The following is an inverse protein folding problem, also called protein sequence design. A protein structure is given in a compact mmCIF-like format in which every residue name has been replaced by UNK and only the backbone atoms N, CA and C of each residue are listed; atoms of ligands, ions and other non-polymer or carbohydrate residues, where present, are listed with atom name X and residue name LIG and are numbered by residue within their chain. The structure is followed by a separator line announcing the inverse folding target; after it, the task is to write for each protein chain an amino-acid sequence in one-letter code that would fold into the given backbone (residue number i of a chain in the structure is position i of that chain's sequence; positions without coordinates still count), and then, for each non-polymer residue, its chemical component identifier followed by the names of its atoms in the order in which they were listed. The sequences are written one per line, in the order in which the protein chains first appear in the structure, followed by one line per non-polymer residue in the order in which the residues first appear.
data_IF_900673943368
#
_entry.id   IF_900673943368
#
_cell.length_a   1.000
_cell.length_b   1.000
_cell.length_c   1.000
_cell.angle_alpha   90.00
_cell.angle_beta   90.00
_cell.angle_gamma   90.00
#
_symmetry.space_group_name_H-M   'P 1'
#
loop_
_entity.id
_entity.type
_entity.pdbx_description
1 polymer ?
#
# COMPACT_ATOMS: atom_id res chain seq x y z
N UNK A 1 -7.72 24.85 -7.75
CA UNK A 1 -7.47 23.89 -6.80
C UNK A 1 -5.66 22.70 -8.03
N UNK A 2 -4.77 23.20 -7.67
CA UNK A 2 -4.07 22.01 -7.57
C UNK A 2 -3.65 20.87 -7.16
N UNK A 3 -3.67 19.64 -7.38
CA UNK A 3 -3.51 18.24 -7.26
C UNK A 3 -2.43 18.34 -7.22
N UNK A 4 -1.54 17.36 -6.63
CA UNK A 4 -0.23 16.76 -6.63
C UNK A 4 -0.44 14.92 -5.71
N UNK A 5 -0.24 14.30 -7.26
CA UNK A 5 0.51 12.88 -6.99
C UNK A 5 1.60 12.97 -6.68
N UNK A 6 1.90 11.87 -5.13
CA UNK A 6 3.45 11.16 -5.17
C UNK A 6 3.31 10.08 -4.56
N UNK A 7 4.30 9.52 -4.79
CA UNK A 7 4.96 8.25 -4.66
C UNK A 7 6.07 7.81 -4.25
N UNK A 8 6.58 6.55 -4.01
CA UNK A 8 8.10 6.34 -3.93
C UNK A 8 8.34 4.95 -4.95
N UNK A 9 9.17 4.97 -5.22
CA UNK A 9 9.89 3.69 -5.90
C UNK A 9 11.12 2.88 -5.18
N UNK A 10 11.35 1.68 -5.51
CA UNK A 10 12.84 0.98 -5.22
C UNK A 10 12.64 -0.70 -5.59
N UNK A 11 13.86 -0.38 -6.62
CA UNK A 11 13.74 -1.89 -7.78
C UNK A 11 12.85 -2.12 -8.05
N UNK A 12 11.77 -1.68 -8.74
CA UNK A 12 10.54 -1.70 -9.13
C UNK A 12 10.75 -2.87 -10.56
N UNK A 13 12.00 -2.79 -11.08
CA UNK A 13 12.01 -3.54 -12.49
C UNK A 13 12.24 -4.97 -11.98
N UNK A 14 12.90 -5.23 -10.57
CA UNK A 14 13.50 -6.72 -10.06
C UNK A 14 12.30 -6.90 -9.37
N UNK A 15 11.76 -6.07 -8.79
CA UNK A 15 10.72 -6.40 -7.94
C UNK A 15 9.25 -6.60 -9.03
N UNK A 16 9.11 -6.04 -10.36
CA UNK A 16 8.11 -6.78 -11.27
C UNK A 16 6.89 -6.02 -10.90
N UNK A 17 7.00 -4.70 -10.30
CA UNK A 17 6.17 -3.98 -10.18
C UNK A 17 5.13 -3.25 -11.23
N UNK A 18 4.00 -2.92 -11.44
CA UNK A 18 3.43 -2.17 -12.38
C UNK A 18 3.50 -0.31 -11.61
N UNK A 19 4.39 -0.31 -11.65
CA UNK A 19 5.12 1.45 -11.52
C UNK A 19 4.50 2.42 -12.44
N UNK A 20 5.43 1.89 -13.86
CA UNK A 20 5.09 2.54 -14.75
C UNK A 20 3.47 2.56 -15.30
N UNK A 21 2.44 2.07 -15.02
CA UNK A 21 1.26 2.44 -14.71
C UNK A 21 0.54 3.32 -13.78
N UNK A 22 1.39 2.79 -12.42
CA UNK A 22 0.50 4.02 -11.44
C UNK A 22 1.09 5.13 -11.44
N UNK A 23 2.14 5.22 -12.35
CA UNK A 23 2.90 7.31 -12.47
C UNK A 23 2.02 7.24 -12.92
N UNK A 24 2.01 6.82 -14.47
CA UNK A 24 0.72 7.27 -15.70
C UNK A 24 -0.75 7.72 -15.14
N UNK A 25 -1.25 6.33 -14.41
CA UNK A 25 -2.47 6.70 -13.78
C UNK A 25 -2.24 8.19 -12.81
N UNK A 26 -1.36 8.82 -12.06
CA UNK A 26 -0.92 9.60 -11.52
C UNK A 26 -0.99 11.06 -12.23
N UNK A 27 -0.19 10.87 -13.26
CA UNK A 27 -0.07 11.90 -14.48
C UNK A 27 -1.45 12.23 -15.35
N UNK A 28 -2.20 10.99 -15.03
CA UNK A 28 -3.69 11.50 -15.66
C UNK A 28 -4.68 12.19 -15.15
N UNK A 29 -4.51 12.42 -13.99
CA UNK A 29 -5.32 13.14 -13.25
C UNK A 29 -4.88 14.11 -11.62
N UNK A 30 -3.78 13.86 -12.15
CA UNK A 30 -2.76 15.00 -11.24
C UNK A 30 -2.33 16.37 -11.98
N UNK A 31 -2.05 17.31 -11.34
CA UNK A 31 -1.48 18.34 -12.10
C UNK A 31 0.19 18.38 -12.06
N UNK A 32 0.60 17.34 -11.07
CA UNK A 32 1.94 17.22 -10.94
C UNK A 32 2.85 16.15 -10.29
N UNK A 33 3.34 15.18 -10.40
CA UNK A 33 3.63 13.96 -9.94
C UNK A 33 4.87 13.75 -9.38
N UNK A 34 5.18 13.59 -8.17
CA UNK A 34 6.27 13.62 -6.93
C UNK A 34 6.89 12.31 -7.24
N UNK A 35 8.00 11.98 -7.44
CA UNK A 35 8.94 9.90 -7.06
C UNK A 35 9.92 9.89 -6.79
N UNK A 36 9.81 9.70 -5.64
CA UNK A 36 11.42 9.64 -4.59
C UNK A 36 11.57 8.01 -4.94
N UNK A 37 12.44 7.95 -5.21
CA UNK A 37 13.52 6.71 -5.01
C UNK A 37 14.91 6.28 -4.03
N UNK A 38 14.59 5.03 -3.82
CA UNK A 38 15.00 4.67 -2.39
C UNK A 38 16.08 4.46 -2.82
N UNK A 39 16.89 4.25 -4.03
CA UNK A 39 17.88 3.99 -4.35
C UNK A 39 18.25 2.74 -5.16
N UNK A 40 17.01 2.43 -5.96
CA UNK A 40 17.41 1.65 -6.75
C UNK A 40 18.67 1.50 -7.68
N UNK A 41 19.03 -0.05 -7.81
CA UNK A 41 20.56 0.06 -8.36
C UNK A 41 20.10 -0.91 -9.41
N UNK A 42 18.55 -1.33 -9.97
CA UNK A 42 18.21 -2.19 -11.30
C UNK A 42 17.87 -1.85 -12.56
N UNK A 43 17.96 -0.28 -12.88
CA UNK A 43 17.38 0.87 -13.93
C UNK A 43 16.36 1.65 -13.46
N UNK A 44 15.50 1.39 -12.48
CA UNK A 44 14.55 1.94 -12.09
C UNK A 44 14.48 3.36 -12.19
N UNK A 45 15.41 3.81 -11.32
CA UNK A 45 15.97 5.15 -11.38
C UNK A 45 16.54 5.91 -12.74
N UNK A 46 17.47 4.87 -13.31
CA UNK A 46 17.81 5.59 -14.71
C UNK A 46 16.49 5.58 -15.53
N UNK A 47 15.58 4.54 -15.63
CA UNK A 47 14.25 5.16 -16.56
C UNK A 47 13.68 5.97 -16.20
N UNK A 48 13.29 6.05 -14.67
CA UNK A 48 12.80 7.02 -14.23
C UNK A 48 13.35 8.77 -14.53
N UNK A 49 14.98 8.89 -14.60
CA UNK A 49 14.75 9.99 -15.15
C UNK A 49 15.05 10.42 -16.41
N UNK A 50 15.11 9.45 -17.45
CA UNK A 50 14.61 9.19 -18.77
C UNK A 50 13.38 9.78 -18.79
N UNK A 51 12.45 9.26 -18.25
CA UNK A 51 10.95 9.65 -18.40
C UNK A 51 10.97 11.00 -17.86
N UNK A 52 11.91 11.36 -16.75
CA UNK A 52 11.47 13.23 -16.29
C UNK A 52 11.61 14.04 -17.49
N UNK A 53 12.88 13.84 -18.63
CA UNK A 53 12.71 14.53 -19.56
C UNK A 53 12.28 15.28 -20.55
N UNK A 54 11.00 14.27 -20.66
CA UNK A 54 10.01 14.37 -21.68
C UNK A 54 8.84 14.94 -20.60
N UNK A 55 8.23 14.43 -19.63
CA UNK A 55 6.97 14.81 -19.11
C UNK A 55 7.16 15.70 -17.86
N UNK A 56 7.20 16.75 -18.16
CA UNK A 56 6.74 18.05 -17.26
C UNK A 56 6.20 18.14 -16.41
N UNK A 57 5.33 17.17 -16.22
CA UNK A 57 4.51 16.94 -14.68
C UNK A 57 5.58 16.13 -13.70
N UNK A 58 6.27 15.43 -14.40
CA UNK A 58 7.09 14.74 -13.59
C UNK A 58 8.30 15.42 -12.60
N UNK A 59 8.07 15.17 -11.52
CA UNK A 59 9.22 15.66 -10.44
C UNK A 59 9.92 14.59 -9.56
N UNK A 60 11.27 14.23 -9.28
CA UNK A 60 11.98 13.34 -9.31
C UNK A 60 12.98 13.49 -8.18
N UNK A 61 13.05 13.11 -7.14
CA UNK A 61 14.15 13.02 -6.11
C UNK A 61 14.88 11.47 -5.62
N UNK A 62 15.56 11.41 -4.99
CA UNK A 62 16.15 10.18 -4.33
C UNK A 62 16.12 10.61 -2.96
N UNK A 63 15.84 9.57 -2.06
CA UNK A 63 15.89 9.22 -0.51
C UNK A 63 16.56 7.92 -0.42
N UNK A 64 18.08 8.01 -0.42
CA UNK A 64 18.70 6.35 -0.44
C UNK A 64 18.46 6.04 1.29
N UNK A 65 17.53 4.95 1.22
CA UNK A 65 17.80 4.17 2.39
C UNK A 65 18.70 3.11 2.93
N UNK A 66 18.80 3.58 4.14
CA UNK A 66 20.21 2.60 5.04
C UNK A 66 19.38 1.42 4.82
N UNK A 67 19.38 -0.36 4.04
CA UNK A 67 18.78 -0.98 4.40
C UNK A 67 19.51 -1.73 5.82
N UNK A 68 21.06 -1.06 6.13
CA UNK A 68 21.51 -1.59 7.20
C UNK A 68 21.20 -1.43 8.55
N UNK A 69 20.18 -0.33 7.94
CA UNK A 69 19.54 0.41 9.83
C UNK A 69 18.44 -0.52 10.44
N UNK A 70 18.08 -1.15 11.92
CA UNK A 70 17.16 -2.01 12.27
C UNK A 70 16.04 -1.07 11.78
N UNK A 71 15.59 -0.24 11.77
CA UNK A 71 14.66 0.99 11.31
C UNK A 71 14.27 1.32 9.88
N UNK A 72 15.26 0.37 8.84
CA UNK A 72 15.00 0.52 7.39
C UNK A 72 13.63 0.53 7.12
N UNK A 73 13.00 -0.46 7.69
CA UNK A 73 11.26 -0.25 6.66
C UNK A 73 10.37 0.89 7.49
N UNK A 74 10.74 2.08 8.19
CA UNK A 74 10.12 3.17 8.71
C UNK A 74 11.06 4.28 7.86
N UNK A 75 12.20 3.51 7.88
CA UNK A 75 13.29 4.72 6.10
C UNK A 75 11.82 4.56 4.83
N UNK A 76 12.01 3.13 5.01
CA UNK A 76 11.37 3.24 3.08
C UNK A 76 10.17 3.45 2.90
N UNK A 77 8.82 3.36 4.06
CA UNK A 77 7.80 3.57 4.04
C UNK A 77 7.46 5.07 4.31
N UNK A 78 7.99 5.49 5.69
CA UNK A 78 7.67 6.41 6.34
C UNK A 78 8.30 8.02 5.50
N UNK A 79 9.75 7.79 5.95
CA UNK A 79 10.52 8.79 5.46
C UNK A 79 10.67 9.29 3.91
N UNK A 80 10.54 7.73 3.32
CA UNK A 80 10.91 8.30 1.66
C UNK A 80 9.23 8.66 1.29
N UNK A 81 8.27 8.56 2.02
CA UNK A 81 6.57 8.83 1.90
C UNK A 81 6.34 10.71 1.95
N UNK A 82 7.52 10.66 3.35
CA UNK A 82 7.57 11.88 3.50
C UNK A 82 8.35 12.73 2.65
N UNK A 83 9.19 12.43 2.18
CA UNK A 83 10.41 12.96 1.30
C UNK A 83 9.18 13.52 -0.03
N UNK A 84 9.07 12.32 -0.23
CA UNK A 84 8.38 12.53 -1.94
C UNK A 84 7.03 13.21 -1.71
N UNK A 85 5.90 13.29 -0.37
CA UNK A 85 5.28 14.51 -0.33
C UNK A 85 5.67 15.82 0.01
N UNK A 86 7.22 16.41 0.55
CA UNK A 86 7.79 17.32 0.62
C UNK A 86 7.92 18.02 -0.28
N UNK A 87 7.74 17.52 -1.78
CA UNK A 87 7.97 17.54 -2.88
C UNK A 87 7.00 18.58 -3.54
N UNK A 88 5.48 17.72 -3.55
CA UNK A 88 4.57 18.30 -3.40
C UNK A 88 3.80 19.97 -3.49
N UNK A 89 3.90 20.83 -4.23
CA UNK A 89 3.63 22.41 -4.87
C UNK A 89 2.17 22.75 -4.86
N UNK A 90 1.01 21.35 -4.99
CA UNK A 90 -0.21 21.58 -5.26
C UNK A 90 -1.14 21.91 -3.49
N UNK A 91 -2.23 22.29 -3.29
CA UNK A 91 -2.77 22.53 -3.00
C UNK A 91 -3.65 21.24 -1.80
N UNK A 92 -3.66 20.24 -2.87
CA UNK A 92 -3.94 18.80 -2.29
C UNK A 92 -2.98 17.80 -3.01
N UNK A 93 -3.04 16.97 -1.85
CA UNK A 93 -1.92 15.67 -2.26
C UNK A 93 -2.38 14.16 -2.33
N UNK A 94 -2.11 13.49 -4.01
CA UNK A 94 -2.55 12.24 -3.56
C UNK A 94 -1.61 11.50 -3.36
N UNK A 95 -1.52 10.42 -2.21
CA UNK A 95 -0.74 9.40 -2.19
C UNK A 95 -1.33 8.30 -3.39
N UNK A 96 -0.09 7.44 -3.97
CA UNK A 96 -0.30 5.89 -4.56
C UNK A 96 1.04 5.44 -4.22
N UNK A 97 0.84 4.09 -4.06
CA UNK A 97 1.69 3.10 -3.88
C UNK A 97 1.96 2.50 -5.29
N UNK A 98 2.77 2.27 -5.79
CA UNK A 98 3.54 1.57 -6.90
C UNK A 98 2.97 0.77 -7.66
N UNK A 99 1.72 -0.36 -7.19
CA UNK A 99 1.03 -1.28 -7.03
C UNK A 99 -0.51 -0.78 -7.70
N UNK A 100 -0.84 0.50 -7.27
CA UNK A 100 -2.20 1.19 -7.46
C UNK A 100 -2.40 1.65 -8.43
N UNK A 101 -3.31 1.80 -9.21
CA UNK A 101 -3.66 2.25 -10.37
C UNK A 101 -5.59 2.73 -10.08
N UNK A 102 -5.93 4.00 -10.70
CA UNK A 102 -6.78 4.69 -10.51
C UNK A 102 -6.82 4.16 -12.10
N UNK A 103 -8.23 4.32 -12.57
CA UNK A 103 -8.54 3.96 -14.14
C UNK A 103 -9.18 5.38 -14.91
N UNK A 104 -8.74 5.08 -15.98
CA UNK A 104 -8.95 6.56 -16.81
C UNK A 104 -10.52 6.55 -16.69
N UNK A 105 -11.37 6.03 -16.77
CA UNK A 105 -12.76 6.07 -16.48
C UNK A 105 -13.14 6.95 -15.62
N UNK A 106 -12.38 7.11 -14.57
CA UNK A 106 -12.27 7.35 -13.18
C UNK A 106 -11.51 8.75 -12.62
N UNK A 107 -10.91 9.22 -13.81
CA UNK A 107 -9.59 10.41 -13.42
C UNK A 107 -10.75 12.13 -13.41
N UNK A 108 -11.89 12.13 -14.31
CA UNK A 108 -12.50 13.18 -14.27
C UNK A 108 -13.08 12.99 -12.78
N UNK A 109 -14.20 11.84 -12.42
CA UNK A 109 -14.50 11.64 -11.21
C UNK A 109 -13.60 11.93 -9.62
N UNK A 110 -12.49 11.46 -9.93
CA UNK A 110 -11.78 11.82 -9.05
C UNK A 110 -11.10 13.31 -8.73
N UNK A 111 -11.04 13.84 -10.14
CA UNK A 111 -10.64 15.29 -9.83
C UNK A 111 -11.77 16.07 -9.36
N UNK A 112 -13.02 15.64 -9.47
CA UNK A 112 -14.57 16.48 -9.08
C UNK A 112 -14.28 16.26 -7.83
N UNK A 113 -14.52 14.88 -7.07
CA UNK A 113 -14.38 15.07 -5.63
C UNK A 113 -13.00 15.37 -4.86
N UNK A 114 -11.61 15.25 -5.38
CA UNK A 114 -11.02 16.37 -4.81
C UNK A 114 -11.23 17.95 -4.25
N UNK A 115 -11.64 18.35 -5.90
CA UNK A 115 -12.21 19.80 -5.30
C UNK A 115 -13.12 19.80 -4.54
N UNK A 116 -13.82 19.35 -4.46
CA UNK A 116 -15.45 19.12 -3.86
C UNK A 116 -14.59 18.73 -2.31
N UNK A 117 -13.50 17.85 -1.58
CA UNK A 117 -12.78 17.74 -0.53
C UNK A 117 -12.24 19.24 -0.25
N UNK A 118 -11.57 20.08 -1.54
CA UNK A 118 -10.67 21.02 -1.40
C UNK A 118 -11.64 22.43 -0.57
N UNK A 119 -13.22 22.54 -1.27
CA UNK A 119 -13.85 23.09 -0.92
C UNK A 119 -14.16 23.19 0.96
N UNK A 120 -14.10 22.20 1.39
CA UNK A 120 -14.52 22.14 2.50
C UNK A 120 -13.21 21.82 3.53
N UNK A 121 -13.19 22.95 3.91
CA UNK A 121 -11.73 23.26 4.51
C UNK A 121 -11.73 22.27 6.31
N UNK A 122 -13.00 21.84 6.29
CA UNK A 122 -13.06 20.89 7.55
C UNK A 122 -12.57 19.28 7.65
N UNK A 123 -12.11 19.11 6.33
CA UNK A 123 -11.27 18.05 5.63
C UNK A 123 -9.58 17.57 5.67
N UNK A 124 -9.11 17.52 6.28
CA UNK A 124 -7.95 17.32 6.01
C UNK A 124 -7.32 16.34 5.95
N UNK A 125 -7.90 14.89 5.68
CA UNK A 125 -7.22 13.59 5.06
C UNK A 125 -8.85 13.00 4.79
N UNK A 126 -9.08 12.23 3.64
CA UNK A 126 -10.16 11.36 3.24
C UNK A 126 -9.47 10.17 2.52
N UNK A 127 -10.37 9.13 2.88
CA UNK A 127 -10.15 7.85 2.82
C UNK A 127 -10.88 7.27 1.05
N UNK A 128 -10.22 6.57 0.10
CA UNK A 128 -10.91 6.49 -0.94
C UNK A 128 -11.01 4.91 -0.64
N UNK A 129 -12.04 3.92 -1.68
CA UNK A 129 -12.10 2.40 -1.73
C UNK A 129 -10.99 1.86 -2.65
N UNK A 130 -10.70 0.68 -1.70
CA UNK A 130 -9.29 0.20 -2.49
C UNK A 130 -9.94 -1.32 -3.13
N UNK A 131 -9.72 -1.81 -3.88
CA UNK A 131 -9.71 -3.37 -4.03
C UNK A 131 -8.69 -4.00 -4.33
N UNK A 132 -8.55 -4.92 -3.86
CA UNK A 132 -7.03 -6.11 -3.58
C UNK A 132 -7.67 -7.21 -4.66
N UNK A 133 -6.38 -7.45 -5.81
CA UNK A 133 -6.86 -8.11 -6.83
C UNK A 133 -5.96 -9.30 -5.65
N UNK A 134 -6.69 -10.51 -6.11
CA UNK A 134 -5.98 -12.10 -5.88
C UNK A 134 -5.58 -12.83 -7.21
N UNK A 135 -4.71 -13.26 -7.60
CA UNK A 135 -4.46 -13.89 -8.21
C UNK A 135 -4.41 -13.08 -9.90
N UNK A 136 -4.72 -14.32 -11.34
CA UNK A 136 -5.20 -13.79 -12.44
C UNK A 136 -6.49 -13.76 -12.65
N UNK A 137 -7.30 -14.43 -12.05
CA UNK A 137 -8.62 -14.39 -12.35
C UNK A 137 -9.77 -13.65 -12.39
N UNK A 138 -9.47 -12.13 -11.83
CA UNK A 138 -10.62 -11.20 -10.85
C UNK A 138 -11.35 -11.36 -10.00
N UNK A 139 -10.70 -12.17 -9.05
CA UNK A 139 -10.99 -11.74 -7.49
C UNK A 139 -10.22 -11.30 -7.03
N UNK A 140 -11.41 -10.95 -5.81
CA UNK A 140 -10.52 -9.73 -4.68
C UNK A 140 -10.78 -10.15 -3.38
N UNK A 141 -9.52 -9.64 -2.52
CA UNK A 141 -9.56 -9.94 -1.16
C UNK A 141 -10.61 -9.36 -0.54
N UNK A 142 -11.01 -10.26 0.51
CA UNK A 142 -12.35 -9.40 1.25
C UNK A 142 -11.43 -9.82 2.59
N UNK A 143 -10.23 -10.01 2.98
CA UNK A 143 -10.10 -10.18 4.27
C UNK A 143 -9.00 -8.82 4.74
N UNK A 144 -8.84 -8.18 3.60
CA UNK A 144 -8.04 -6.56 3.97
C UNK A 144 -8.93 -5.02 4.44
N UNK A 145 -8.69 -4.49 4.57
CA UNK A 145 -9.51 -2.98 4.61
C UNK A 145 -9.83 -2.73 3.29
N UNK A 146 -11.16 -2.07 2.94
CA UNK A 146 -11.67 -1.94 1.52
C UNK A 146 -11.78 -0.26 1.37
N UNK A 147 -10.36 -0.06 1.53
CA UNK A 147 -10.35 1.78 1.81
C UNK A 147 -8.58 1.77 2.12
N UNK A 148 -8.25 3.24 1.85
CA UNK A 148 -7.33 3.59 1.96
C UNK A 148 -6.98 5.26 2.21
N UNK A 149 -5.93 5.65 3.13
CA UNK A 149 -6.07 7.33 2.88
C UNK A 149 -5.32 7.88 1.89
N UNK A 150 -5.76 8.21 1.16
CA UNK A 150 -5.23 8.77 -0.47
C UNK A 150 -4.88 10.35 -0.93
N UNK A 151 -6.46 10.77 0.01
CA UNK A 151 -6.43 12.62 -0.23
C UNK A 151 -5.96 13.39 1.39
N UNK A 152 -5.06 14.18 0.26
CA UNK A 152 -4.70 15.16 2.36
C UNK A 152 -4.74 16.44 1.36
N UNK A 153 -4.62 17.43 2.75
CA UNK A 153 -4.42 19.03 2.53
C UNK A 153 -2.86 18.97 1.92
N UNK A 154 -2.57 19.43 1.59
CA UNK A 154 -0.98 20.02 1.49
C UNK A 154 -0.45 21.03 2.68
N UNK A 155 -0.67 20.12 3.74
CA UNK A 155 -0.23 20.87 4.75
C UNK A 155 1.35 20.28 5.29
N UNK A 156 1.82 21.26 5.34
CA UNK A 156 3.64 20.95 5.76
C UNK A 156 3.86 20.27 7.10
N UNK A 157 3.33 20.31 7.85
CA UNK A 157 2.93 19.84 9.14
C UNK A 157 2.68 18.36 8.62
N UNK A 158 1.76 17.57 7.91
CA UNK A 158 1.58 16.52 7.47
C UNK A 158 3.16 15.65 7.66
N UNK A 159 2.76 14.15 7.62
CA UNK A 159 4.34 13.30 7.38
C UNK A 159 3.72 12.28 7.69
N UNK A 160 4.52 10.84 7.16
CA UNK A 160 4.08 9.61 7.22
C UNK A 160 4.80 9.23 8.14
N UNK A 161 4.75 8.15 9.19
CA UNK A 161 4.68 8.24 10.23
C UNK A 161 4.47 7.19 10.99
N UNK A 162 4.98 6.94 12.20
CA UNK A 162 4.22 5.88 13.52
C UNK A 162 3.57 6.99 13.96
N UNK A 163 2.47 6.86 14.41
CA UNK A 163 1.54 7.10 15.75
C UNK A 163 2.46 7.42 17.11
N UNK A 164 2.21 8.23 17.61
CA UNK A 164 2.98 8.22 18.97
C UNK A 164 2.55 7.55 20.31
N UNK A 165 1.40 6.77 20.20
CA UNK A 165 0.97 6.07 21.47
C UNK A 165 1.37 4.52 20.86
N UNK A 166 1.73 4.53 19.42
CA UNK A 166 1.96 3.26 18.68
C UNK A 166 3.92 3.16 18.81
N UNK A 167 4.50 4.35 18.62
CA UNK A 167 5.92 4.37 18.52
C UNK A 167 6.71 3.98 19.53
N UNK A 168 7.71 3.11 19.46
CA UNK A 168 8.84 2.84 20.53
C UNK A 168 9.97 2.77 19.79
N UNK A 169 11.16 2.64 20.63
CA UNK A 169 12.88 3.24 20.54
C UNK A 169 13.48 1.47 20.90
N UNK A 170 14.62 1.57 20.04
CA UNK A 170 15.46 0.45 20.59
C UNK A 170 16.54 1.29 21.52
N UNK A 171 17.53 0.62 21.83
CA UNK A 171 18.60 0.72 22.79
C UNK A 171 19.25 1.63 22.01
N UNK A 172 19.34 2.05 20.55
CA UNK A 172 20.52 2.46 19.66
C UNK A 172 19.29 3.65 19.11
N UNK A 173 18.43 4.08 19.66
CA UNK A 173 17.33 5.17 19.27
C UNK A 173 16.63 4.90 17.53
N UNK A 174 16.63 3.74 17.20
CA UNK A 174 15.83 3.36 16.27
C UNK A 174 14.52 3.24 16.81
N UNK A 175 13.26 3.56 15.52
CA UNK A 175 11.98 3.37 15.89
C UNK A 175 10.90 2.48 15.04
N UNK A 176 10.35 1.80 15.86
CA UNK A 176 9.59 0.68 15.74
C UNK A 176 8.05 1.21 16.24
N UNK A 177 7.45 -0.38 15.38
CA UNK A 177 5.86 0.16 16.21
C UNK A 177 5.14 -1.23 16.66
N UNK A 178 4.50 -0.85 17.37
CA UNK A 178 3.93 -2.06 18.00
C UNK A 178 2.95 -3.09 17.46
N UNK A 179 3.25 -4.51 17.30
CA UNK A 179 2.49 -5.34 16.04
C UNK A 179 1.14 -4.96 16.39
N UNK A 180 0.42 -5.20 14.56
CA UNK A 180 -1.01 -4.89 14.13
C UNK A 180 -0.64 -3.34 13.98
N UNK A 181 0.11 -2.70 13.64
CA UNK A 181 -0.05 -0.98 13.19
C UNK A 181 0.46 -0.98 11.82
N UNK A 182 -0.80 0.06 10.81
CA UNK A 182 0.18 -0.20 9.23
C UNK A 182 0.66 1.50 9.72
N UNK A 183 1.49 1.01 9.12
CA UNK A 183 3.38 1.73 10.09
C UNK A 183 3.45 2.96 9.27
N UNK A 184 2.79 3.51 8.22
CA UNK A 184 2.82 4.65 7.68
C UNK A 184 1.83 5.73 7.73
N UNK A 185 1.01 5.45 9.01
CA UNK A 185 0.09 6.80 9.12
C UNK A 185 0.30 8.13 8.59
N UNK A 186 -0.62 8.53 8.53
CA UNK A 186 -0.81 10.63 8.31
C UNK A 186 -0.68 10.59 9.86
N UNK A 187 0.52 11.53 10.03
CA UNK A 187 0.68 12.23 11.38
C UNK A 187 0.73 13.86 11.32
N UNK A 188 0.72 14.17 12.35
CA UNK A 188 1.24 15.41 12.67
C UNK A 188 2.69 15.67 12.85
N UNK A 189 3.65 16.56 12.40
CA UNK A 189 5.22 16.04 12.76
C UNK A 189 5.66 16.65 14.22
N UNK A 190 4.79 17.35 14.66
CA UNK A 190 5.20 18.09 15.75
C UNK A 190 4.37 17.09 17.15
N UNK A 191 3.29 17.05 17.22
CA UNK A 191 2.82 15.64 18.10
C UNK A 191 2.46 14.37 17.86
N UNK A 192 2.99 13.90 16.82
CA UNK A 192 2.75 12.80 16.20
C UNK A 192 1.29 11.77 16.90
N UNK A 193 0.50 12.74 16.51
CA UNK A 193 -0.68 12.49 16.67
C UNK A 193 -1.83 12.18 15.09
N UNK A 194 -2.47 10.81 14.88
CA UNK A 194 -2.76 11.04 13.99
C UNK A 194 -3.65 12.23 12.94
N UNK A 195 -3.68 12.19 11.75
CA UNK A 195 -4.15 13.27 11.35
C UNK A 195 -5.97 13.00 11.20
N UNK A 196 -6.64 13.88 11.39
CA UNK A 196 -8.23 13.52 11.46
C UNK A 196 -8.79 13.18 9.81
N UNK A 197 -9.64 12.09 9.40
CA UNK A 197 -9.93 11.77 8.22
C UNK A 197 -11.13 11.16 8.38
N UNK A 198 -12.08 11.68 7.07
CA UNK A 198 -13.42 11.00 6.61
C UNK A 198 -12.96 10.15 5.96
N UNK A 199 -14.47 9.23 6.49
CA UNK A 199 -14.65 7.98 5.79
C UNK A 199 -15.55 8.29 4.67
N UNK A 200 -15.63 7.50 3.27
CA UNK A 200 -16.48 7.49 2.39
C UNK A 200 -17.33 6.79 2.59
N UNK A 201 -17.69 6.30 3.38
CA UNK A 201 -18.65 5.59 4.44
C UNK A 201 -18.85 4.80 5.31
N UNK A 202 -20.25 4.56 6.14
CA UNK A 202 -20.17 3.66 6.88
C UNK A 202 -19.23 2.89 7.17
N UNK A 203 -17.55 2.66 7.84
CA UNK A 203 -16.74 1.52 7.90
C UNK A 203 -17.32 0.48 8.65
N UNK A 204 -17.70 1.38 10.02
CA UNK A 204 -18.26 0.38 11.42
C UNK A 204 -19.01 -1.01 10.22
N UNK A 205 -19.99 -0.61 9.58
CA UNK A 205 -21.10 -1.26 9.71
C UNK A 205 -20.43 -2.36 8.14
N UNK A 206 -19.55 -1.96 7.37
CA UNK A 206 -18.94 -2.64 6.28
C UNK A 206 -17.96 -3.25 7.24
N UNK A 207 -16.93 -3.44 7.67
CA UNK A 207 -16.30 -3.87 8.45
C UNK A 207 -16.38 -5.18 9.24
N UNK A 208 -17.80 -4.88 10.12
CA UNK A 208 -18.87 -5.76 10.67
C UNK A 208 -19.62 -6.85 9.27
N UNK A 209 -19.91 -6.53 8.53
CA UNK A 209 -20.54 -7.52 7.08
C UNK A 209 -19.05 -7.95 6.38
N UNK A 210 -18.13 -7.58 6.27
CA UNK A 210 -16.83 -8.12 5.99
C UNK A 210 -16.38 -9.11 6.85
N UNK A 211 -16.47 -9.20 8.02
CA UNK A 211 -15.77 -9.51 9.55
C UNK A 211 -16.90 -11.17 9.45
N UNK A 212 -18.04 -11.13 9.03
CA UNK A 212 -19.39 -11.81 8.85
C UNK A 212 -19.37 -12.73 7.89
N UNK A 213 -18.66 -12.13 6.70
CA UNK A 213 -18.71 -13.07 5.04
C UNK A 213 -17.18 -13.47 5.09
N UNK A 214 -16.24 -13.17 6.00
CA UNK A 214 -14.67 -13.94 5.76
C UNK A 214 -15.27 -15.20 7.18
N UNK A 215 -16.16 -14.86 8.17
CA UNK A 215 -16.35 -16.33 8.84
C UNK A 215 -17.59 -17.21 7.97
N UNK A 216 -17.61 -17.14 6.94
CA UNK A 216 -18.36 -18.00 6.16
C UNK A 216 -19.81 -17.44 6.19
N UNK A 217 -20.44 -16.70 6.76
CA UNK A 217 -22.00 -16.31 6.37
C UNK A 217 -22.40 -16.06 4.92
N UNK A 218 -23.29 -16.56 4.04
CA UNK A 218 -23.30 -16.66 2.55
C UNK A 218 -24.16 -15.05 2.68
N UNK A 219 -25.10 -14.72 3.19
CA UNK A 219 -25.44 -13.35 3.08
C UNK A 219 -24.85 -12.22 3.43
N UNK A 220 -23.74 -12.31 4.38
CA UNK A 220 -22.47 -11.23 4.18
C UNK A 220 -21.68 -11.11 3.38
N UNK A 221 -21.63 -12.37 2.83
CA UNK A 221 -20.78 -12.65 1.37
C UNK A 221 -21.46 -11.65 0.27
N UNK A 222 -22.79 -12.08 0.04
CA UNK A 222 -23.60 -11.82 -1.37
C UNK A 222 -23.87 -10.10 -0.72
N UNK A 223 -24.00 -9.45 0.09
CA UNK A 223 -24.06 -8.30 0.48
C UNK A 223 -22.90 -7.19 -0.01
N UNK A 224 -21.77 -8.08 0.81
CA UNK A 224 -20.43 -7.39 0.53
C UNK A 224 -20.07 -6.92 -0.83
N UNK A 225 -20.27 -8.35 -1.90
CA UNK A 225 -20.43 -8.23 -3.08
C UNK A 225 -20.95 -7.40 -3.71
N UNK A 226 -22.03 -7.04 -3.39
CA UNK A 226 -22.71 -6.26 -3.91
C UNK A 226 -22.28 -4.78 -3.75
N UNK A 227 -22.03 -4.78 -2.47
CA UNK A 227 -21.53 -3.36 -1.66
C UNK A 227 -20.36 -3.02 -2.80
N UNK A 228 -19.34 -3.89 -2.86
CA UNK A 228 -17.72 -3.45 -3.91
C UNK A 228 -18.62 -3.02 -5.16
N UNK A 229 -18.86 -3.95 -6.03
CA UNK A 229 -19.81 -3.70 -7.30
C UNK A 229 -20.34 -2.28 -7.41
N UNK A 230 -21.07 -1.59 -6.74
CA UNK A 230 -21.85 -0.16 -6.25
C UNK A 230 -20.75 0.67 -6.11
N UNK A 231 -19.66 0.51 -5.03
CA UNK A 231 -18.73 1.01 -4.82
C UNK A 231 -17.53 1.61 -6.07
N UNK A 232 -17.52 0.86 -6.57
CA UNK A 232 -17.05 0.82 -8.35
C UNK A 232 -17.27 1.87 -8.79
N UNK A 233 -19.00 1.65 -9.09
CA UNK A 233 -19.57 2.25 -10.07
C UNK A 233 -19.73 3.81 -9.39
N UNK A 234 -19.55 3.99 -8.18
CA UNK A 234 -20.24 5.60 -8.09
C UNK A 234 -18.78 6.40 -7.01
N UNK A 235 -18.02 5.80 -6.71
CA UNK A 235 -16.59 6.11 -6.39
C UNK A 235 -15.78 5.87 -7.02
N UNK A 236 -14.24 6.69 -7.73
CA UNK A 236 -12.87 6.01 -8.03
C UNK A 236 -12.97 5.27 -7.10
N UNK A 237 -12.18 4.27 -7.40
CA UNK A 237 -11.44 3.27 -6.82
C UNK A 237 -9.95 2.48 -7.11
N UNK A 238 -9.19 2.54 -6.21
CA UNK A 238 -8.10 2.43 -5.97
C UNK A 238 -7.73 0.46 -6.36
N UNK A 239 -7.48 0.43 -7.86
CA UNK A 239 -6.95 -1.04 -8.20
C UNK A 239 -5.33 -1.64 -7.46
N UNK A 240 -5.62 -2.29 -6.60
CA UNK A 240 -4.24 -2.72 -5.92
C UNK A 240 -3.67 -3.91 -6.40
N UNK A 241 -2.60 -3.99 -7.11
CA UNK A 241 -2.31 -5.01 -7.84
C UNK A 241 -0.77 -6.14 -7.04
N UNK A 242 -1.02 -5.95 -5.87
CA UNK A 242 0.10 -6.37 -4.82
C UNK A 242 -0.18 -7.88 -4.84
N UNK A 243 -1.42 -8.65 -4.82
CA UNK A 243 -1.83 -9.90 -5.06
C UNK A 243 -1.56 -10.48 -6.27
N UNK A 244 -1.87 -9.57 -7.54
CA UNK A 244 -2.51 -10.53 -8.51
C UNK A 244 -1.51 -11.06 -9.64
N UNK A 245 -0.25 -11.30 -9.33
CA UNK A 245 0.86 -12.25 -9.34
C UNK A 245 1.12 -12.49 -7.91
N UNK A 246 0.78 -13.88 -7.65
CA UNK A 246 1.13 -14.55 -6.72
C UNK A 246 2.55 -14.99 -6.26
N UNK A 247 2.94 -15.41 -7.53
CA UNK A 247 4.61 -15.85 -7.34
C UNK A 247 5.18 -14.86 -7.10
N UNK A 248 5.18 -13.49 -7.93
CA UNK A 248 6.03 -12.40 -7.75
C UNK A 248 6.03 -11.94 -6.17
N UNK A 249 4.30 -12.27 -5.42
CA UNK A 249 4.44 -11.84 -4.36
C UNK A 249 5.50 -12.46 -3.71
N UNK A 250 5.32 -13.87 -3.12
CA UNK A 250 6.00 -14.38 -2.41
C UNK A 250 7.86 -14.19 -2.57
N UNK A 251 8.02 -14.37 -4.29
CA UNK A 251 9.58 -13.89 -4.25
C UNK A 251 9.55 -12.32 -3.44
N UNK A 252 8.83 -11.33 -3.33
CA UNK A 252 9.01 -9.84 -2.81
C UNK A 252 8.91 -10.43 -1.12
N UNK A 253 8.56 -11.26 -0.42
CA UNK A 253 8.57 -11.64 0.60
C UNK A 253 9.99 -12.25 0.90
N UNK A 254 10.31 -13.16 0.51
CA UNK A 254 12.01 -14.09 0.15
C UNK A 254 12.91 -12.93 0.51
N UNK A 255 13.01 -11.77 -0.96
CA UNK A 255 13.94 -10.77 -1.14
C UNK A 255 13.91 -9.78 0.05
N UNK A 256 12.68 -8.93 0.18
CA UNK A 256 12.17 -7.84 0.79
C UNK A 256 11.08 -7.35 1.72
N UNK A 257 9.87 -8.18 2.11
CA UNK A 257 8.82 -7.98 2.95
C UNK A 257 8.91 -8.88 4.44
N UNK A 258 9.45 -9.97 3.89
CA UNK A 258 9.32 -10.53 5.51
C UNK A 258 10.54 -9.68 6.34
N UNK A 259 11.70 -9.67 5.96
CA UNK A 259 12.85 -8.67 6.60
C UNK A 259 11.99 -6.98 7.06
N UNK A 260 11.41 -6.45 6.03
CA UNK A 260 10.44 -5.59 6.25
C UNK A 260 9.80 -5.55 7.52
N UNK A 261 8.71 -6.56 7.51
CA UNK A 261 7.46 -6.10 8.69
C UNK A 261 8.54 -6.91 10.49
N UNK A 262 9.69 -7.72 9.65
CA UNK A 262 10.61 -7.75 11.49
C UNK A 262 11.21 -6.51 11.69
N UNK A 263 11.64 -6.00 10.92
CA UNK A 263 12.25 -4.48 11.06
C UNK A 263 10.92 -3.62 11.91
N UNK A 264 10.11 -3.60 11.18
CA UNK A 264 8.89 -2.59 11.56
C UNK A 264 8.32 -2.77 12.85
N UNK A 265 8.53 -4.34 13.38
CA UNK A 265 7.88 -4.59 14.91
C UNK A 265 8.51 -5.49 15.76
N UNK A 266 9.83 -4.51 15.43
CA UNK A 266 11.24 -4.54 16.58
C UNK A 266 11.64 -6.84 16.58
N UNK A 267 11.34 -7.41 15.30
CA UNK A 267 11.91 -8.68 15.51
C UNK A 267 13.45 -8.63 14.64
N UNK A 268 14.09 -9.92 14.87
CA UNK A 268 15.36 -10.11 14.29
C UNK A 268 15.25 -10.38 12.78
N UNK A 269 15.58 -9.87 12.39
CA UNK A 269 15.51 -10.06 10.71
C UNK A 269 16.76 -10.78 9.76
N UNK A 270 17.09 -12.06 10.97
CA UNK A 270 17.77 -13.05 10.49
C UNK A 270 16.76 -13.89 9.89
N UNK A 271 17.93 -14.53 8.85
CA UNK A 271 17.05 -15.80 7.88
C UNK A 271 16.77 -17.06 8.95
N UNK A 272 15.90 -17.31 9.93
CA UNK A 272 15.26 -17.27 10.48
C UNK A 272 14.27 -18.12 9.79
N UNK A 273 13.25 -19.81 10.22
CA UNK A 273 12.24 -20.06 10.55
C UNK A 273 11.44 -19.48 10.87
N UNK A 274 11.34 -18.86 12.35
CA UNK A 274 10.69 -18.23 12.75
C UNK A 274 10.23 -17.10 12.28
N UNK A 275 11.15 -16.15 11.12
CA UNK A 275 11.40 -15.34 10.72
C UNK A 275 10.49 -14.95 9.40
N UNK A 276 10.43 -16.34 8.60
CA UNK A 276 9.56 -16.73 7.64
C UNK A 276 8.04 -16.73 7.64
N UNK A 277 7.25 -15.58 7.02
CA UNK A 277 5.94 -15.45 7.37
C UNK A 277 5.30 -16.53 6.27
N UNK A 278 5.78 -17.21 5.66
CA UNK A 278 4.98 -18.14 4.44
C UNK A 278 5.73 -19.59 4.45
N UNK A 279 6.78 -20.04 4.76
CA UNK A 279 7.25 -21.52 5.24
C UNK A 279 7.91 -22.14 6.51
N UNK A 280 7.68 -22.73 7.12
CA UNK A 280 8.33 -23.64 8.04
C UNK A 280 9.81 -23.88 7.94
N UNK A 281 10.29 -23.40 7.27
CA UNK A 281 12.11 -23.57 7.28
C UNK A 281 12.41 -21.72 6.62
N UNK A 282 13.48 -21.64 6.87
CA UNK A 282 14.04 -20.23 6.19
C UNK A 282 14.11 -20.08 5.17
N UNK A 283 14.42 -18.59 4.83
CA UNK A 283 14.25 -18.29 3.33
C UNK A 283 15.15 -18.97 2.65
N UNK A 284 16.37 -19.19 2.88
CA UNK A 284 17.42 -19.78 2.21
C UNK A 284 17.22 -21.00 2.06
N UNK A 285 16.77 -21.80 2.64
CA UNK A 285 16.30 -23.47 2.34
C UNK A 285 14.62 -23.43 1.39
N UNK A 286 14.21 -22.20 1.18
CA UNK A 286 12.79 -21.99 -0.11
C UNK A 286 13.49 -22.09 -1.28
N UNK A 287 12.87 -23.20 -1.77
CA UNK A 287 13.47 -23.38 -3.58
C UNK A 287 12.00 -22.50 -4.69
N UNK A 288 12.58 -22.61 -5.59
CA UNK A 288 11.14 -22.12 -6.63
C UNK A 288 10.43 -22.89 -6.88
N UNK A 289 10.31 -24.37 -6.72
CA UNK A 289 9.20 -25.37 -6.88
C UNK A 289 8.44 -24.80 -5.61
N UNK A 290 9.03 -24.69 -3.93
CA UNK A 290 8.30 -24.35 -2.70
C UNK A 290 6.96 -23.01 -3.40
N UNK A 291 7.92 -21.96 -3.75
CA UNK A 291 7.73 -20.80 -4.36
C UNK A 291 6.37 -21.11 -5.22
N UNK A 292 6.09 -21.73 -6.40
CA UNK A 292 5.29 -22.15 -7.38
C UNK A 292 4.02 -22.77 -6.47
N UNK A 293 4.62 -23.87 -6.05
CA UNK A 293 3.86 -25.08 -5.09
C UNK A 293 2.76 -23.97 -4.26
N UNK A 294 3.46 -23.24 -3.54
CA UNK A 294 2.55 -22.22 -2.52
C UNK A 294 1.75 -21.41 -3.46
N UNK A 295 2.11 -20.51 -4.36
CA UNK A 295 1.59 -19.72 -5.50
C UNK A 295 0.29 -20.11 -6.33
N UNK A 296 -0.02 -21.52 -6.79
CA UNK A 296 -0.74 -22.95 -7.20
C UNK A 296 -1.65 -22.72 -5.97
N UNK A 297 -1.22 -22.70 -5.12
CA UNK A 297 -2.26 -23.40 -3.63
C UNK A 297 -2.90 -22.17 -3.21
N UNK A 298 -2.54 -21.28 -3.06
CA UNK A 298 -2.49 -19.87 -2.84
C UNK A 298 -3.75 -19.25 -3.81
N UNK A 299 -3.75 -19.65 -4.96
CA UNK A 299 -4.78 -19.15 -6.14
C UNK A 299 -5.72 -20.00 -6.38
N UNK A 300 -5.56 -21.35 -6.57
CA UNK A 300 -7.11 -22.56 -6.28
C UNK A 300 -7.27 -22.97 -5.30
N UNK A 301 -6.68 -23.16 -3.99
CA UNK A 301 -7.19 -23.46 -2.63
C UNK A 301 -7.78 -22.71 -1.86
N UNK A 302 -7.18 -21.29 -1.45
CA UNK A 302 -6.96 -20.27 -0.28
C UNK A 302 -7.75 -19.28 -0.49
N UNK A 303 -8.45 -18.97 -1.82
CA UNK A 303 -8.94 -17.82 -2.24
C UNK A 303 -8.76 -16.60 -2.09
N UNK A 304 -7.32 -16.15 -1.22
CA UNK A 304 -7.20 -14.91 -1.33
C UNK A 304 -7.09 -14.33 0.18
N UNK A 305 -6.61 -15.21 1.14
CA UNK A 305 -5.97 -15.01 2.47
C UNK A 305 -4.56 -14.75 2.77
N UNK A 306 -3.91 -13.99 3.13
CA UNK A 306 -2.89 -14.55 3.93
C UNK A 306 -2.86 -13.11 4.85
N UNK A 307 -2.09 -13.49 6.23
CA UNK A 307 -1.98 -12.55 7.23
C UNK A 307 -0.07 -12.24 7.14
N UNK A 308 0.04 -11.35 8.18
CA UNK A 308 1.39 -11.19 8.37
C UNK A 308 2.02 -12.34 8.94
N UNK A 309 1.49 -13.39 9.24
CA UNK A 309 1.31 -14.57 9.81
C UNK A 309 1.76 -15.86 9.21
N UNK A 310 2.43 -16.81 9.85
CA UNK A 310 1.97 -18.17 8.89
C UNK A 310 0.68 -18.52 8.60
N UNK A 311 0.86 -18.96 7.34
CA UNK A 311 -0.26 -19.27 6.31
C UNK A 311 -1.44 -20.32 7.48
N UNK A 312 -2.52 -20.46 7.67
CA UNK A 312 -3.08 -20.89 8.05
C UNK A 312 -3.32 -21.88 6.83
N UNK A 313 -2.79 -23.26 6.66
CA UNK A 313 -3.67 -24.04 5.33
C UNK A 313 -4.96 -24.58 5.73
N UNK A 314 -5.57 -24.36 7.05
CA UNK A 314 -6.87 -24.78 7.32
C UNK A 314 -7.95 -24.21 7.02
N UNK A 315 -7.18 -22.73 7.11
CA UNK A 315 -8.21 -21.37 6.88
C UNK A 315 -8.83 -20.98 5.34
N UNK A 316 -9.70 -21.84 4.82
CA UNK A 316 -9.85 -20.96 3.41
C UNK A 316 -11.03 -19.64 3.26
N UNK A 317 -10.17 -19.28 2.65
CA UNK A 317 -10.55 -17.48 2.80
C UNK A 317 -11.52 -17.03 1.23
N UNK A 318 -12.39 -16.33 1.68
CA UNK A 318 -13.59 -16.23 0.37
C UNK A 318 -13.05 -15.24 -0.24
N UNK A 319 -13.32 -15.41 -1.77
CA UNK A 319 -12.88 -14.06 -2.21
C UNK A 319 -14.03 -13.77 -3.22
N UNK A 320 -14.46 -12.78 -3.20
CA UNK A 320 -15.32 -11.69 -4.58
C UNK A 320 -15.01 -11.85 -5.76
N UNK A 321 -15.64 -12.28 -6.73
CA UNK A 321 -15.71 -12.00 -8.06
C UNK A 321 -16.46 -10.52 -8.51
N UNK A 322 -15.53 -9.76 -9.32
CA UNK A 322 -16.12 -8.40 -9.33
C UNK A 322 -16.05 -8.39 -11.08
#
# INVERSE_FOLDING_TARGET
MKLSGYTTVYNCINNEYPWEDSIKSLLGFCDEVCVVDGGSDDGTWEKLQEWNKTESKLVIDQYIVDWNRPDFAYESDGRQKTRSRKLCSGDMCWQMDVDEIIVQEDYEKTRNICLEIYNNPQIELMTFPLIEYWGSNGKVRIDVNPWKWRLSRNNPKIIHGIPGDLLKYREDNTEYALQGTDSCDYIYEDTKTRVPFVLFCDMNKINNIRAHANAGNQQALDFYENWTKSMINQMPTIRHYSWHNIERKIKNYKTHWSKFWCSMYNKSIDDTKENNMMFDKPWSEVTDNDIKELAFRLENEMGGWIFHQKIDWDRKTKSITI
#
